data_IF_201838119645
#
_entry.id   IF_201838119645
#
_cell.length_a   1.000
_cell.length_b   1.000
_cell.length_c   1.000
_cell.angle_alpha   90.00
_cell.angle_beta   90.00
_cell.angle_gamma   90.00
#
_symmetry.space_group_name_H-M   'P 1'
#
loop_
_entity.id
_entity.type
_entity.pdbx_description
1 polymer ?
#
# COMPACT_ATOMS: atom_id res chain seq x y z
N UNK A 1 12.03 58.41 -10.80
CA UNK A 1 12.24 57.64 -9.62
C UNK A 1 10.92 56.97 -8.94
N UNK A 2 11.04 55.52 -9.99
CA UNK A 2 9.85 54.77 -9.62
C UNK A 2 10.58 52.99 -9.25
N UNK A 3 10.71 52.76 -8.10
CA UNK A 3 10.47 50.90 -7.78
C UNK A 3 9.37 50.35 -7.79
N UNK A 4 8.98 49.45 -9.02
CA UNK A 4 7.73 48.73 -8.48
C UNK A 4 8.35 47.70 -9.29
N UNK A 5 8.53 46.15 -9.17
CA UNK A 5 8.61 45.43 -9.80
C UNK A 5 10.06 44.41 -9.27
N UNK A 6 9.42 43.68 -7.94
CA UNK A 6 10.48 42.49 -7.91
C UNK A 6 9.77 42.10 -6.57
N UNK A 7 8.69 42.08 -6.13
CA UNK A 7 8.03 40.76 -5.43
C UNK A 7 8.57 39.11 -5.69
N UNK A 8 9.65 39.10 -5.47
CA UNK A 8 10.50 38.08 -5.69
C UNK A 8 9.50 37.06 -5.09
N UNK A 9 9.19 36.19 -6.21
CA UNK A 9 8.07 35.21 -5.75
C UNK A 9 8.35 34.46 -4.48
N UNK A 10 7.34 34.36 -3.47
CA UNK A 10 7.98 33.66 -2.09
C UNK A 10 8.24 31.94 -2.42
N UNK A 11 9.49 31.52 -1.62
CA UNK A 11 9.78 30.20 -2.11
C UNK A 11 8.33 29.45 -1.86
N UNK A 12 7.73 28.90 -2.70
CA UNK A 12 6.81 27.48 -2.39
C UNK A 12 7.81 26.65 -1.63
N UNK A 13 7.68 26.40 -0.41
CA UNK A 13 8.29 25.34 0.23
C UNK A 13 8.16 24.08 -0.16
N UNK A 14 8.63 23.70 -1.72
CA UNK A 14 8.10 22.18 -2.18
C UNK A 14 8.60 21.12 -1.06
N UNK A 15 7.95 20.76 -0.57
CA UNK A 15 7.68 19.86 0.72
C UNK A 15 8.27 18.54 -0.18
N UNK A 16 9.34 18.21 -0.06
CA UNK A 16 10.42 16.89 0.08
C UNK A 16 10.13 16.26 0.56
N UNK A 17 8.96 15.38 0.55
CA UNK A 17 8.97 14.24 1.52
C UNK A 17 9.96 13.08 1.71
N UNK A 18 10.53 12.98 2.29
CA UNK A 18 11.51 12.25 2.33
C UNK A 18 10.73 10.73 1.73
N UNK A 19 11.30 10.33 0.49
CA UNK A 19 11.45 8.80 -0.22
C UNK A 19 12.22 7.88 0.79
N UNK A 20 11.09 7.14 0.90
CA UNK A 20 12.02 5.77 2.20
C UNK A 20 12.17 6.44 3.69
N UNK A 21 11.53 6.68 3.89
CA UNK A 21 11.65 6.42 5.79
C UNK A 21 11.41 4.77 6.01
N UNK A 22 11.89 4.19 6.85
CA UNK A 22 11.91 2.56 6.72
C UNK A 22 11.03 2.99 7.88
N UNK A 23 10.21 2.16 7.93
CA UNK A 23 8.51 2.01 8.58
C UNK A 23 9.11 1.11 10.45
N UNK A 24 8.49 2.08 11.41
CA UNK A 24 8.93 1.88 12.50
C UNK A 24 8.51 0.41 12.90
N UNK A 25 8.78 -0.36 13.39
CA UNK A 25 8.78 -1.62 13.72
C UNK A 25 7.77 -1.93 14.40
N UNK A 26 6.61 -1.26 14.87
CA UNK A 26 5.20 -1.22 15.48
C UNK A 26 4.37 -0.96 14.28
N UNK A 27 4.48 -0.41 13.10
CA UNK A 27 4.01 0.08 12.06
C UNK A 27 4.49 -0.86 11.10
N UNK A 28 5.38 -2.09 11.08
CA UNK A 28 5.72 -3.05 10.04
C UNK A 28 4.98 -4.22 10.76
N UNK A 29 4.52 -4.35 12.10
CA UNK A 29 3.94 -5.80 12.76
C UNK A 29 2.27 -4.85 12.37
N UNK A 30 2.40 -3.85 12.42
CA UNK A 30 0.42 -3.70 12.41
C UNK A 30 0.43 -3.83 10.51
N UNK A 31 1.20 -3.93 9.82
CA UNK A 31 0.83 -4.06 8.58
C UNK A 31 1.01 -5.31 8.46
N UNK A 32 1.73 -6.35 8.74
CA UNK A 32 2.24 -7.98 8.50
C UNK A 32 0.91 -8.21 8.89
N UNK A 33 0.28 -7.97 10.11
CA UNK A 33 -0.81 -8.27 10.76
C UNK A 33 -2.34 -8.23 9.90
N UNK A 34 -2.25 -6.95 9.25
CA UNK A 34 -3.23 -6.81 8.46
C UNK A 34 -2.82 -7.55 7.11
N UNK A 35 -1.91 -7.64 6.20
CA UNK A 35 -1.73 -7.85 5.64
C UNK A 35 -2.05 -9.87 5.44
N UNK A 36 -1.79 -10.30 6.55
CA UNK A 36 -2.28 -11.96 7.11
C UNK A 36 -3.83 -11.98 7.61
N UNK A 37 -4.95 -11.01 7.84
CA UNK A 37 -5.84 -10.67 7.90
C UNK A 37 -6.32 -10.77 6.18
N UNK A 38 -6.10 -9.87 5.68
CA UNK A 38 -6.27 -9.74 4.14
C UNK A 38 -6.34 -10.71 3.42
N UNK A 39 -5.00 -11.88 3.79
CA UNK A 39 -5.26 -13.05 2.72
C UNK A 39 -6.08 -13.91 2.97
N UNK A 40 -6.65 -14.10 4.32
CA UNK A 40 -7.45 -14.92 5.04
C UNK A 40 -9.12 -14.58 3.84
N UNK A 41 -9.23 -13.14 4.37
CA UNK A 41 -10.92 -12.71 4.23
C UNK A 41 -10.58 -12.98 2.66
N UNK A 42 -9.82 -12.51 2.05
CA UNK A 42 -9.69 -12.50 0.42
C UNK A 42 -10.60 -14.11 0.08
N UNK A 43 -9.41 -15.51 1.01
CA UNK A 43 -9.57 -16.57 0.44
C UNK A 43 -10.81 -16.94 0.58
N UNK A 44 -11.54 -16.46 1.82
CA UNK A 44 -12.83 -16.88 2.09
C UNK A 44 -13.57 -16.27 1.02
N UNK A 45 -14.07 -15.32 0.79
CA UNK A 45 -14.40 -14.55 -0.11
C UNK A 45 -14.46 -14.94 -1.90
N UNK A 46 -12.87 -15.49 -2.41
CA UNK A 46 -12.77 -15.70 -3.38
C UNK A 46 -14.01 -17.09 -3.34
N UNK A 47 -13.76 -17.81 -2.64
CA UNK A 47 -14.69 -19.29 -2.98
C UNK A 47 -15.90 -19.04 -2.81
N UNK A 48 -16.79 -18.29 -2.27
CA UNK A 48 -17.71 -17.83 -2.17
C UNK A 48 -18.35 -16.97 -3.52
N UNK A 49 -17.40 -16.39 -3.94
CA UNK A 49 -17.89 -15.83 -5.19
C UNK A 49 -17.53 -16.94 -6.66
N UNK A 50 -16.85 -17.94 -6.49
CA UNK A 50 -16.61 -18.89 -7.27
C UNK A 50 -17.74 -19.96 -7.26
N UNK A 51 -18.60 -20.14 -6.11
CA UNK A 51 -19.68 -20.01 -5.90
C UNK A 51 -21.12 -19.84 -6.52
N UNK A 52 -20.99 -18.50 -6.40
CA UNK A 52 -21.70 -17.91 -6.64
C UNK A 52 -21.70 -17.49 -8.32
N UNK A 53 -20.62 -17.65 -9.01
CA UNK A 53 -20.38 -17.95 -10.66
C UNK A 53 -20.51 -16.21 -10.75
N UNK A 54 -19.70 -15.50 -9.84
CA UNK A 54 -18.48 -14.30 -10.26
C UNK A 54 -17.22 -14.64 -10.27
N UNK A 55 -17.00 -15.49 -11.61
CA UNK A 55 -15.61 -15.40 -11.60
C UNK A 55 -14.48 -13.89 -11.77
N UNK A 56 -14.86 -13.41 -12.59
CA UNK A 56 -13.74 -11.86 -12.57
C UNK A 56 -13.99 -11.74 -10.90
N UNK A 57 -14.54 -11.49 -10.28
CA UNK A 57 -14.66 -11.12 -8.55
C UNK A 57 -13.66 -12.11 -8.36
N UNK A 58 -14.01 -13.36 -8.31
CA UNK A 58 -13.22 -14.49 -7.54
C UNK A 58 -11.56 -14.40 -7.89
N UNK A 59 -11.32 -13.79 -9.02
CA UNK A 59 -9.84 -13.60 -9.40
C UNK A 59 -9.30 -12.38 -8.66
N UNK A 60 -9.92 -11.21 -8.95
CA UNK A 60 -9.46 -10.49 -8.18
C UNK A 60 -9.23 -10.54 -6.86
N UNK A 61 -10.09 -11.36 -6.07
CA UNK A 61 -9.67 -11.93 -4.51
C UNK A 61 -8.71 -12.72 -4.89
N UNK A 62 -8.56 -13.30 -5.63
CA UNK A 62 -7.08 -14.51 -5.48
C UNK A 62 -6.15 -13.79 -5.77
N UNK A 63 -6.33 -12.64 -6.45
CA UNK A 63 -5.31 -11.48 -7.04
C UNK A 63 -4.27 -10.39 -5.65
N UNK A 64 -5.76 -9.84 -5.25
CA UNK A 64 -5.57 -9.38 -3.60
C UNK A 64 -4.62 -10.06 -2.52
N UNK A 65 -5.50 -11.76 -2.28
CA UNK A 65 -4.31 -12.62 -1.71
C UNK A 65 -2.88 -12.77 -1.59
N UNK A 66 -2.51 -13.23 -3.13
CA UNK A 66 -1.47 -13.21 -4.06
C UNK A 66 -0.16 -12.23 -3.21
N UNK A 67 -0.96 -10.70 -3.55
CA UNK A 67 -0.01 -9.53 -3.20
C UNK A 67 -0.06 -9.07 -1.43
N UNK A 68 -1.08 -9.58 -0.53
CA UNK A 68 -1.01 -9.83 0.77
C UNK A 68 0.09 -10.75 1.20
N UNK A 69 0.23 -11.89 0.91
CA UNK A 69 0.96 -12.96 1.36
C UNK A 69 2.84 -12.41 0.54
N UNK A 70 2.83 -12.05 -0.70
CA UNK A 70 3.87 -11.54 -1.07
C UNK A 70 4.60 -10.08 0.22
N UNK A 71 3.50 -9.03 0.60
CA UNK A 71 3.71 -8.06 1.70
C UNK A 71 4.86 -8.51 2.68
N UNK A 72 3.41 -9.84 3.28
CA UNK A 72 3.83 -10.69 4.23
C UNK A 72 5.67 -10.86 4.61
N UNK A 73 5.59 -12.01 2.94
CA UNK A 73 7.20 -12.40 2.73
C UNK A 73 8.27 -11.27 2.63
N UNK A 74 8.06 -10.33 2.16
CA UNK A 74 9.05 -8.93 1.99
C UNK A 74 9.11 -8.58 3.43
N UNK A 75 8.15 -7.89 4.05
CA UNK A 75 8.39 -8.62 5.38
C UNK A 75 9.39 -8.86 6.41
N UNK A 76 9.70 -10.01 6.61
CA UNK A 76 10.17 -10.97 6.69
C UNK A 76 11.53 -11.37 5.69
N UNK A 77 12.28 -10.96 5.19
CA UNK A 77 12.92 -10.97 4.48
C UNK A 77 13.43 -11.98 3.64
N UNK A 78 11.54 -13.19 3.43
CA UNK A 78 12.35 -14.41 2.53
C UNK A 78 12.29 -14.12 0.72
N UNK A 79 12.72 -13.00 0.40
CA UNK A 79 12.10 -12.47 -1.15
C UNK A 79 13.59 -11.46 -1.46
N UNK A 80 14.77 -11.23 -0.46
CA UNK A 80 15.94 -10.94 -0.82
C UNK A 80 16.74 -11.90 -0.94
#
# INVERSE_FOLDING_TARGET
>A
MAPHLAERLDERTVTTFPRHAKPSPKLANDTDEIAVYLAKMTFELSAIARKANFDLLAYFLEMARIEANGQVAKSRGDLT
#
